data_IF_822418810485
#
_entry.id   IF_822418810485
#
_cell.length_a   1.000
_cell.length_b   1.000
_cell.length_c   1.000
_cell.angle_alpha   90.00
_cell.angle_beta   90.00
_cell.angle_gamma   90.00
#
_symmetry.space_group_name_H-M   'P 1'
#
loop_
_entity.id
_entity.type
_entity.pdbx_description
1 polymer ?
#
# COMPACT_ATOMS: atom_id res chain seq x y z
N UNK A 1 57.68 19.36 22.16
CA UNK A 1 57.47 19.73 20.86
C UNK A 1 57.02 20.77 20.57
N UNK A 2 58.13 21.21 19.56
CA UNK A 2 58.67 22.33 18.92
C UNK A 2 57.46 23.25 18.77
N UNK A 3 57.37 24.65 19.17
CA UNK A 3 56.50 25.68 18.62
C UNK A 3 56.09 25.62 17.22
N UNK A 4 56.46 25.17 16.31
CA UNK A 4 56.16 24.89 14.93
C UNK A 4 55.38 24.37 14.57
N UNK A 5 55.30 22.78 15.00
CA UNK A 5 54.44 21.61 15.34
C UNK A 5 53.24 22.10 15.97
N UNK A 6 53.28 23.04 17.21
CA UNK A 6 52.02 23.15 17.85
C UNK A 6 51.15 24.22 16.68
N UNK A 7 52.02 24.66 16.17
CA UNK A 7 51.35 25.67 14.82
C UNK A 7 50.94 25.39 13.49
N UNK A 8 51.70 24.35 13.01
CA UNK A 8 51.16 23.37 12.05
C UNK A 8 49.88 22.58 12.20
N UNK A 9 49.55 22.11 13.50
CA UNK A 9 48.41 21.83 13.91
C UNK A 9 47.38 22.26 13.88
N UNK A 10 47.52 22.98 14.60
CA UNK A 10 46.40 24.21 14.62
C UNK A 10 45.84 25.23 13.18
N UNK A 11 46.91 25.03 12.27
CA UNK A 11 46.24 25.09 10.98
C UNK A 11 45.51 24.31 10.54
N UNK A 12 45.95 23.19 10.26
CA UNK A 12 45.38 21.72 10.24
C UNK A 12 43.98 21.42 10.66
N UNK A 13 43.93 21.81 11.87
CA UNK A 13 42.43 21.59 12.60
C UNK A 13 40.99 22.82 12.03
N UNK A 14 41.91 23.66 11.77
CA UNK A 14 41.40 24.81 11.29
C UNK A 14 40.77 24.44 10.10
N UNK A 15 41.56 24.56 9.08
CA UNK A 15 41.33 23.69 7.57
C UNK A 15 40.10 22.26 7.52
N UNK A 16 40.53 21.48 8.49
CA UNK A 16 39.29 20.43 8.38
C UNK A 16 38.41 21.16 9.17
N UNK A 17 38.45 21.65 10.46
CA UNK A 17 36.99 22.28 10.71
C UNK A 17 36.34 23.32 9.59
N UNK A 18 37.18 24.22 8.61
CA UNK A 18 36.51 25.04 7.47
C UNK A 18 35.90 23.94 6.72
N UNK A 19 36.80 22.85 6.22
CA UNK A 19 36.10 21.71 5.28
C UNK A 19 34.74 21.31 5.60
N UNK A 20 34.75 20.68 7.11
CA UNK A 20 33.31 20.22 7.77
C UNK A 20 32.63 21.29 7.69
N UNK A 21 32.64 22.75 7.86
CA UNK A 21 31.92 23.65 7.98
C UNK A 21 31.26 23.73 6.72
N UNK A 22 31.98 23.77 5.88
CA UNK A 22 31.43 23.94 4.41
C UNK A 22 30.73 22.86 3.98
N UNK A 23 30.72 21.80 4.12
CA UNK A 23 30.20 20.32 4.00
C UNK A 23 28.67 20.62 4.20
N UNK A 24 28.70 20.59 5.77
CA UNK A 24 27.42 20.98 6.48
C UNK A 24 26.62 22.02 5.62
N UNK A 25 27.53 23.00 5.12
CA UNK A 25 26.56 24.31 4.35
C UNK A 25 25.81 23.96 3.41
N UNK A 26 26.96 23.35 2.68
CA UNK A 26 26.79 22.41 1.21
C UNK A 26 25.56 21.49 1.08
N UNK A 27 25.44 20.89 2.43
CA UNK A 27 24.44 19.99 2.73
C UNK A 27 23.24 20.61 2.96
N UNK A 28 23.00 21.85 3.39
CA UNK A 28 21.94 22.45 4.19
C UNK A 28 21.32 23.18 2.80
N UNK A 29 22.11 23.54 2.17
CA UNK A 29 21.80 24.20 1.12
C UNK A 29 21.04 23.60 -0.29
N UNK A 30 21.90 22.27 -0.38
CA UNK A 30 20.77 20.79 -1.20
C UNK A 30 19.71 20.40 -0.42
N UNK A 31 19.67 20.71 0.71
CA UNK A 31 18.23 19.82 1.14
C UNK A 31 17.30 20.79 1.13
N UNK A 32 17.69 22.38 1.73
CA UNK A 32 16.40 23.13 1.13
C UNK A 32 16.62 23.59 0.16
N UNK A 33 17.20 23.17 -1.16
CA UNK A 33 16.87 23.15 -3.01
C UNK A 33 15.82 22.34 -3.08
N UNK A 34 16.06 21.09 -2.48
CA UNK A 34 14.92 20.09 -2.54
C UNK A 34 13.65 20.16 -1.89
N UNK A 35 12.95 21.06 -0.91
CA UNK A 35 12.28 21.34 -0.25
C UNK A 35 12.12 20.44 1.30
N UNK A 36 13.38 20.86 1.87
CA UNK A 36 13.90 19.80 3.35
C UNK A 36 13.22 21.29 4.02
N UNK A 37 13.24 21.26 5.11
CA UNK A 37 12.13 21.84 6.11
C UNK A 37 11.14 22.94 5.43
N UNK A 38 10.42 22.24 4.21
CA UNK A 38 9.23 22.92 3.86
C UNK A 38 9.96 23.79 2.62
N UNK A 39 10.69 24.26 2.53
CA UNK A 39 11.45 25.29 1.87
C UNK A 39 10.91 25.41 -0.19
N UNK A 40 10.13 23.78 -0.51
CA UNK A 40 10.01 24.00 -1.61
C UNK A 40 9.00 24.88 -2.34
N UNK A 41 8.58 24.59 -3.53
CA UNK A 41 7.22 25.57 -4.60
C UNK A 41 5.79 25.36 -3.81
N UNK A 42 5.23 26.25 -4.20
CA UNK A 42 3.79 25.89 -3.25
C UNK A 42 2.98 26.62 -4.73
N UNK A 43 1.50 25.73 -5.23
CA UNK A 43 0.98 25.55 -6.26
C UNK A 43 -0.01 26.95 -5.57
N UNK A 44 -0.34 27.68 -6.72
CA UNK A 44 -1.63 28.98 -6.69
C UNK A 44 -2.72 28.19 -5.06
N UNK A 45 -2.86 29.12 -4.33
CA UNK A 45 -3.23 28.87 -3.23
C UNK A 45 -4.59 29.34 -3.12
N UNK A 46 -4.85 30.17 -4.02
CA UNK A 46 -6.28 30.87 -4.30
C UNK A 46 -7.32 29.69 -5.52
N UNK A 47 -6.51 29.20 -6.34
CA UNK A 47 -6.82 28.52 -7.12
C UNK A 47 -7.01 26.78 -6.53
N UNK A 48 -5.97 26.62 -6.07
CA UNK A 48 -6.08 24.96 -4.82
C UNK A 48 -7.41 25.13 -3.71
N UNK A 49 -7.28 26.51 -3.29
CA UNK A 49 -9.33 26.51 -2.20
C UNK A 49 -10.12 26.51 -2.79
N UNK A 50 -10.12 26.76 -4.35
CA UNK A 50 -11.45 27.03 -5.22
C UNK A 50 -11.69 25.58 -5.30
N UNK A 51 -10.46 24.67 -5.77
CA UNK A 51 -10.96 23.07 -6.33
C UNK A 51 -10.96 22.16 -5.35
N UNK A 52 -10.70 22.45 -3.98
CA UNK A 52 -10.37 21.61 -3.27
C UNK A 52 -11.30 21.55 -2.46
N UNK A 53 -12.06 20.43 -1.35
CA UNK A 53 -13.02 20.35 -0.94
C UNK A 53 -12.41 19.47 0.67
N UNK A 54 -13.02 19.13 1.23
CA UNK A 54 -13.31 18.20 2.39
C UNK A 54 -13.49 16.64 1.74
N UNK A 55 -12.84 15.66 2.44
CA UNK A 55 -13.34 14.26 1.86
C UNK A 55 -14.52 13.85 1.75
N UNK A 56 -15.67 13.77 2.80
CA UNK A 56 -16.66 14.07 2.64
C UNK A 56 -17.32 14.61 1.52
N UNK A 57 -16.65 14.86 0.97
CA UNK A 57 -17.34 15.28 -0.49
C UNK A 57 -16.79 14.57 -1.81
N UNK A 58 -15.85 13.58 -1.17
CA UNK A 58 -15.34 12.66 -2.38
C UNK A 58 -16.80 12.44 -3.35
N UNK A 59 -16.49 12.72 -4.74
CA UNK A 59 -17.32 11.75 -5.54
C UNK A 59 -16.20 10.68 -6.42
N UNK A 60 -16.98 9.78 -7.18
CA UNK A 60 -16.56 8.68 -8.19
C UNK A 60 -17.29 8.79 -9.03
N UNK A 61 -16.59 8.60 -10.69
CA UNK A 61 -17.65 8.22 -11.97
C UNK A 61 -18.59 6.90 -11.47
N UNK A 62 -19.77 6.91 -12.18
CA UNK A 62 -20.68 6.40 -12.24
C UNK A 62 -20.16 4.91 -12.29
N UNK A 63 -19.61 4.82 -13.42
CA UNK A 63 -19.26 3.47 -14.38
C UNK A 63 -18.06 3.02 -13.83
N UNK A 64 -16.90 3.46 -12.41
CA UNK A 64 -16.46 2.86 -11.60
C UNK A 64 -16.44 1.47 -11.17
N UNK A 65 -15.10 0.99 -11.33
CA UNK A 65 -15.28 -0.54 -10.64
C UNK A 65 -14.90 -0.93 -9.58
N UNK A 66 -13.53 -0.14 -9.81
CA UNK A 66 -12.72 0.17 -8.34
C UNK A 66 -12.13 1.31 -8.36
N UNK A 67 -12.26 1.36 -6.75
CA UNK A 67 -12.38 2.61 -6.31
C UNK A 67 -10.27 1.95 -5.89
N UNK A 68 -9.23 2.86 -5.75
CA UNK A 68 -8.45 2.81 -5.48
C UNK A 68 -7.79 3.79 -4.79
N UNK A 69 -7.41 3.61 -3.78
CA UNK A 69 -6.67 4.41 -2.26
C UNK A 69 -5.26 4.23 -2.21
N UNK A 70 -4.38 5.22 -2.21
CA UNK A 70 -3.23 5.29 -2.28
C UNK A 70 -2.65 5.16 -1.06
N UNK A 71 -1.54 5.10 -0.39
CA UNK A 71 -0.90 5.42 1.05
C UNK A 71 0.45 6.37 0.58
N UNK A 72 1.28 7.09 0.58
CA UNK A 72 2.36 8.03 0.75
C UNK A 72 3.18 7.11 1.29
N UNK A 73 3.00 6.73 2.64
CA UNK A 73 4.23 5.88 3.38
C UNK A 73 3.16 4.99 4.34
N UNK A 74 3.61 3.99 5.14
CA UNK A 74 3.08 2.86 5.56
C UNK A 74 3.37 3.19 6.94
N UNK A 75 3.95 4.24 7.62
CA UNK A 75 3.96 4.31 9.02
C UNK A 75 3.51 5.61 9.26
N UNK A 76 2.22 5.98 8.88
CA UNK A 76 1.50 6.84 9.16
C UNK A 76 -0.08 7.08 10.01
N UNK A 77 -0.45 7.44 10.77
CA UNK A 77 -1.65 7.02 11.53
C UNK A 77 -2.62 7.68 10.41
N UNK A 78 -2.99 9.02 10.00
CA UNK A 78 -3.41 9.40 9.14
C UNK A 78 -3.86 8.89 7.93
N UNK A 79 -2.90 8.20 7.57
CA UNK A 79 -2.75 7.29 6.08
C UNK A 79 -3.97 6.03 6.41
N UNK A 80 -3.33 5.52 7.52
CA UNK A 80 -4.14 4.24 7.79
C UNK A 80 -5.83 4.53 8.23
N UNK A 81 -6.22 5.78 8.98
CA UNK A 81 -7.50 6.29 9.22
C UNK A 81 -8.20 6.69 8.26
N UNK A 82 -7.04 7.58 6.86
CA UNK A 82 -8.23 7.21 5.72
C UNK A 82 -8.78 5.92 5.17
N UNK A 83 -7.88 4.96 5.19
CA UNK A 83 -8.78 3.86 4.59
C UNK A 83 -9.93 3.56 5.23
N UNK A 84 -10.53 3.74 6.26
CA UNK A 84 -11.60 3.45 7.22
C UNK A 84 -12.60 4.63 6.60
N UNK A 85 -11.94 5.85 6.92
CA UNK A 85 -12.94 7.04 6.70
C UNK A 85 -12.93 7.22 4.92
N UNK A 86 -12.54 7.03 4.26
CA UNK A 86 -12.70 6.74 2.45
C UNK A 86 -13.62 5.58 2.22
N UNK A 87 -13.40 4.17 3.12
CA UNK A 87 -13.97 3.34 2.69
C UNK A 87 -15.75 3.26 3.57
N UNK A 88 -15.77 3.69 4.37
CA UNK A 88 -17.14 3.95 4.96
C UNK A 88 -17.77 5.55 3.81
N UNK A 89 -17.36 6.21 3.38
CA UNK A 89 -18.30 7.09 1.96
C UNK A 89 -18.56 6.01 0.98
N UNK A 90 -17.71 4.74 0.64
CA UNK A 90 -17.85 4.12 -0.60
C UNK A 90 -18.89 3.19 -0.13
N UNK A 91 -19.18 2.76 1.42
CA UNK A 91 -20.32 2.00 1.70
C UNK A 91 -21.62 3.01 1.54
N UNK A 92 -21.50 4.08 2.32
CA UNK A 92 -22.90 4.58 2.13
C UNK A 92 -23.07 5.53 0.55
N UNK A 93 -22.41 5.85 0.25
CA UNK A 93 -22.91 6.49 -0.75
C UNK A 93 -22.85 5.69 -2.20
N UNK A 94 -21.77 4.84 -2.48
CA UNK A 94 -22.20 4.10 -4.09
C UNK A 94 -22.20 2.66 -3.49
N UNK A 95 -22.45 2.09 -2.47
CA UNK A 95 -22.88 0.85 -2.33
C UNK A 95 -21.84 -0.56 -1.90
N UNK A 96 -20.46 0.36 -1.75
CA UNK A 96 -19.38 -0.85 -2.04
C UNK A 96 -19.63 -1.67 -0.70
N UNK A 97 -19.18 -2.92 -0.90
CA UNK A 97 -19.20 -4.13 -0.12
C UNK A 97 -18.00 -5.07 0.01
N UNK A 98 -16.92 -4.55 -0.94
CA UNK A 98 -15.44 -5.24 -0.37
C UNK A 98 -14.67 -4.49 -0.41
N UNK A 99 -13.61 -4.69 0.59
CA UNK A 99 -12.35 -3.94 0.97
C UNK A 99 -11.16 -4.70 0.93
N UNK A 100 -10.31 -4.28 0.02
CA UNK A 100 -9.10 -5.24 -0.46
C UNK A 100 -7.73 -4.68 -0.11
N UNK A 101 -7.07 -5.06 0.47
CA UNK A 101 -5.71 -4.53 0.89
C UNK A 101 -4.38 -5.00 0.11
N UNK A 102 -3.67 -4.49 0.39
CA UNK A 102 -2.51 -4.73 -0.06
C UNK A 102 -1.35 -5.51 0.78
N UNK A 103 -2.19 -6.50 1.22
CA UNK A 103 -2.15 -7.90 2.26
C UNK A 103 -1.93 -9.22 1.75
N UNK A 104 -1.96 -10.14 2.52
CA UNK A 104 -1.33 -11.68 2.27
C UNK A 104 -3.24 -11.76 1.59
N UNK A 105 -3.21 -13.00 0.85
CA UNK A 105 -4.67 -13.11 0.75
C UNK A 105 -4.78 -14.22 1.71
N UNK A 106 -4.64 -15.07 2.16
CA UNK A 106 -4.99 -15.93 3.17
C UNK A 106 -5.06 -15.40 4.59
N UNK A 107 -3.90 -14.92 4.99
CA UNK A 107 -3.71 -13.52 6.00
C UNK A 107 -5.50 -12.78 6.07
N UNK A 108 -5.79 -12.25 5.10
CA UNK A 108 -6.98 -11.12 5.14
C UNK A 108 -8.00 -12.40 5.44
N UNK A 109 -8.32 -13.28 4.61
CA UNK A 109 -9.64 -14.64 5.05
C UNK A 109 -9.52 -14.76 6.43
N UNK A 110 -8.32 -14.48 7.51
CA UNK A 110 -8.67 -14.76 9.01
C UNK A 110 -9.35 -13.34 9.26
N UNK A 111 -8.98 -12.09 8.82
CA UNK A 111 -10.05 -11.28 8.66
C UNK A 111 -11.53 -11.04 8.52
N UNK A 112 -11.63 -11.31 7.09
CA UNK A 112 -12.73 -11.71 7.18
C UNK A 112 -13.62 -12.69 8.05
N UNK A 113 -12.79 -13.65 8.12
CA UNK A 113 -13.39 -14.89 9.11
C UNK A 113 -14.06 -14.25 10.21
N UNK A 114 -13.59 -13.51 10.83
CA UNK A 114 -13.28 -12.33 11.94
C UNK A 114 -14.59 -11.41 11.97
N UNK A 115 -14.99 -10.61 10.99
CA UNK A 115 -15.56 -10.02 10.60
C UNK A 115 -16.81 -10.05 10.49
N UNK A 116 -16.84 -11.97 10.03
CA UNK A 116 -18.24 -12.03 9.99
C UNK A 116 -18.48 -13.27 11.25
N UNK A 117 -17.63 -12.82 12.21
CA UNK A 117 -18.36 -13.93 13.42
C UNK A 117 -17.54 -14.92 13.87
N UNK A 118 -15.97 -15.43 13.60
CA UNK A 118 -15.38 -15.66 14.46
C UNK A 118 -15.34 -14.68 15.10
N UNK A 119 -14.14 -16.12 16.43
CA UNK A 119 -14.02 -15.69 17.75
C UNK A 119 -12.47 -14.59 18.01
N UNK A 120 -12.15 -13.80 18.77
CA UNK A 120 -11.06 -13.05 18.51
C UNK A 120 -11.34 -11.24 19.00
N UNK A 121 -10.27 -11.08 18.19
CA UNK A 121 -10.16 -9.48 18.92
C UNK A 121 -10.17 -8.80 17.56
N UNK A 122 -10.54 -7.64 17.29
CA UNK A 122 -9.98 -6.50 16.07
C UNK A 122 -8.43 -6.59 16.27
N UNK A 123 -7.48 -6.59 17.57
CA UNK A 123 -6.14 -6.72 17.47
C UNK A 123 -5.58 -7.43 17.19
N UNK A 124 -6.03 -8.84 17.48
CA UNK A 124 -5.81 -10.17 16.92
C UNK A 124 -5.59 -10.46 15.48
N UNK A 125 -7.34 -9.90 15.13
CA UNK A 125 -7.17 -9.84 13.54
C UNK A 125 -6.06 -8.95 12.49
N UNK A 126 -5.85 -7.53 13.07
CA UNK A 126 -5.04 -6.89 12.41
C UNK A 126 -3.73 -7.30 12.02
N UNK A 127 -3.20 -8.32 13.72
CA UNK A 127 -2.29 -9.13 13.72
C UNK A 127 -2.35 -10.14 12.33
N UNK A 128 -3.21 -10.73 12.33
CA UNK A 128 -3.48 -11.94 11.54
C UNK A 128 -2.99 -11.29 9.91
N UNK A 129 -3.37 -10.39 9.59
CA UNK A 129 -2.52 -9.72 8.66
C UNK A 129 -0.90 -10.16 8.02
N UNK A 130 -0.70 -10.63 9.05
CA UNK A 130 0.84 -10.61 9.03
C UNK A 130 2.24 -9.80 8.99
N UNK A 131 1.79 -8.27 8.13
CA UNK A 131 2.92 -7.38 8.53
C UNK A 131 2.58 -6.47 9.50
N UNK A 132 3.66 -6.15 10.01
CA UNK A 132 4.08 -4.90 11.06
C UNK A 132 3.19 -3.68 10.91
N UNK A 133 3.44 -3.32 9.75
CA UNK A 133 2.62 -1.97 9.01
C UNK A 133 1.09 -2.16 9.73
N UNK A 134 0.40 -3.08 9.64
CA UNK A 134 -1.01 -3.44 10.07
C UNK A 134 -1.39 -3.68 11.44
N UNK A 135 -0.58 -3.95 12.21
CA UNK A 135 -0.46 -4.21 13.57
C UNK A 135 -0.52 -2.68 14.10
N UNK A 136 -1.53 -2.24 14.17
CA UNK A 136 -2.07 -0.62 14.57
C UNK A 136 -3.16 -0.37 14.98
N UNK A 137 -4.22 0.43 15.73
CA UNK A 137 -5.08 0.78 16.26
C UNK A 137 -5.76 1.20 15.11
N UNK A 138 -5.64 2.26 14.08
CA UNK A 138 -6.45 2.47 13.04
C UNK A 138 -6.72 1.42 12.09
N UNK A 139 -5.94 0.36 11.82
CA UNK A 139 -6.54 -1.22 11.07
C UNK A 139 -7.80 -1.77 12.56
N UNK A 140 -7.31 -2.23 13.56
CA UNK A 140 -8.04 -2.18 14.36
C UNK A 140 -9.30 -2.21 14.75
N UNK A 141 -9.51 -0.54 14.81
CA UNK A 141 -10.70 0.27 14.26
C UNK A 141 -11.67 0.18 12.83
N UNK A 142 -10.46 0.32 12.25
CA UNK A 142 -11.44 -0.41 10.63
C UNK A 142 -12.25 -1.99 10.54
N UNK A 143 -11.30 -2.59 11.31
CA UNK A 143 -11.85 -4.09 11.34
C UNK A 143 -13.27 -4.31 12.36
N UNK A 144 -12.98 -3.74 13.64
CA UNK A 144 -13.88 -3.62 14.27
C UNK A 144 -15.05 -3.00 13.54
N UNK A 145 -15.14 -1.71 12.88
CA UNK A 145 -16.28 -1.40 12.21
C UNK A 145 -17.10 -1.97 11.37
N UNK A 146 -16.28 -3.35 10.05
CA UNK A 146 -16.96 -3.98 9.47
C UNK A 146 -17.47 -4.92 10.38
N UNK A 147 -17.14 -5.57 11.38
CA UNK A 147 -17.72 -6.56 12.26
C UNK A 147 -18.77 -6.23 12.57
N UNK A 148 -19.26 -4.43 12.95
CA UNK A 148 -20.26 -3.85 13.76
C UNK A 148 -21.37 -3.88 12.63
N UNK A 149 -20.44 -3.72 11.13
CA UNK A 149 -21.48 -3.49 9.90
C UNK A 149 -22.28 -4.74 10.30
N UNK A 150 -21.47 -5.33 9.82
CA UNK A 150 -22.14 -6.96 9.12
C UNK A 150 -23.20 -7.60 10.86
N UNK A 151 -22.90 -7.19 11.81
CA UNK A 151 -23.33 -7.66 12.18
C UNK A 151 -25.15 -7.32 12.31
N UNK A 152 -25.45 -6.08 11.53
CA UNK A 152 -26.20 -5.70 11.09
C UNK A 152 -27.15 -5.67 9.84
N UNK A 153 -25.99 -6.29 8.87
CA UNK A 153 -26.32 -5.96 7.40
C UNK A 153 -27.51 -6.81 7.33
N UNK A 154 -28.22 -6.86 6.00
CA UNK A 154 -29.12 -8.01 6.07
C UNK A 154 -28.36 -9.07 5.01
N UNK A 155 -28.83 -10.10 4.54
CA UNK A 155 -28.23 -11.11 4.19
C UNK A 155 -28.04 -10.80 2.38
N UNK A 156 -26.52 -11.02 2.15
CA UNK A 156 -26.03 -10.43 0.86
C UNK A 156 -25.30 -8.93 0.85
N UNK A 157 -25.84 -8.06 1.82
CA UNK A 157 -25.07 -6.94 2.12
C UNK A 157 -24.24 -6.56 2.86
N UNK A 158 -23.65 -7.93 3.61
CA UNK A 158 -22.25 -7.97 4.27
C UNK A 158 -20.96 -7.29 3.98
N UNK A 159 -20.19 -6.68 4.17
CA UNK A 159 -18.84 -6.34 4.03
C UNK A 159 -17.80 -7.38 4.14
N UNK A 160 -17.26 -7.68 2.62
CA UNK A 160 -16.10 -8.62 2.68
C UNK A 160 -14.68 -8.32 2.81
N UNK A 161 -13.47 -8.03 4.02
CA UNK A 161 -12.22 -8.07 3.86
C UNK A 161 -11.63 -9.45 2.69
N UNK A 162 -10.59 -8.67 2.00
CA UNK A 162 -10.04 -9.47 1.26
C UNK A 162 -8.46 -9.01 0.99
N UNK A 163 -7.42 -9.70 0.63
CA UNK A 163 -5.93 -9.39 0.78
C UNK A 163 -5.41 -9.80 -1.28
N UNK A 164 -4.89 -9.06 -1.47
CA UNK A 164 -4.63 -9.62 -2.94
C UNK A 164 -3.13 -9.89 -3.46
N UNK A 165 -2.52 -9.70 -2.11
CA UNK A 165 -0.75 -10.40 -2.59
C UNK A 165 -0.87 -11.84 -1.75
N UNK A 166 0.74 -12.20 -2.17
CA UNK A 166 0.91 -13.30 -2.05
C UNK A 166 1.98 -14.21 -1.66
N UNK A 167 2.44 -13.12 -0.19
CA UNK A 167 3.57 -12.83 0.06
C UNK A 167 3.78 -14.38 1.32
N UNK A 168 2.58 -14.82 1.76
CA UNK A 168 2.75 -15.44 2.79
C UNK A 168 2.13 -16.97 2.54
N UNK A 169 2.02 -17.95 3.45
CA UNK A 169 1.84 -19.41 3.05
C UNK A 169 1.12 -19.60 4.19
N UNK A 170 1.36 -19.47 5.68
CA UNK A 170 0.39 -19.99 6.19
C UNK A 170 -0.68 -19.86 6.52
N UNK A 171 -1.88 -19.02 6.41
CA UNK A 171 -3.38 -18.79 6.48
C UNK A 171 -3.75 -19.37 4.76
N UNK A 172 -3.16 -19.10 3.52
CA UNK A 172 -3.32 -19.65 2.40
C UNK A 172 -3.60 -21.15 2.75
N UNK A 173 -2.24 -22.33 3.00
CA UNK A 173 -2.01 -23.43 3.40
C UNK A 173 -3.38 -23.76 3.87
N UNK A 174 -3.48 -23.09 5.68
CA UNK A 174 -4.71 -23.41 6.48
C UNK A 174 -6.17 -23.98 5.92
N UNK A 175 -5.92 -22.70 5.53
CA UNK A 175 -7.86 -22.72 4.76
C UNK A 175 -8.11 -23.29 3.84
N UNK A 176 -6.56 -24.31 2.24
CA UNK A 176 -6.88 -25.06 1.63
C UNK A 176 -6.99 -26.48 2.69
N UNK A 177 -6.09 -26.87 3.07
CA UNK A 177 -6.21 -27.99 3.77
C UNK A 177 -7.72 -28.08 4.87
N UNK A 178 -7.92 -27.02 5.01
CA UNK A 178 -9.71 -27.16 5.84
C UNK A 178 -10.34 -27.78 4.44
N UNK A 179 -10.42 -26.99 3.60
CA UNK A 179 -11.35 -26.92 2.44
C UNK A 179 -10.88 -28.80 1.76
N UNK A 180 -9.75 -29.04 1.34
CA UNK A 180 -9.56 -30.09 0.53
C UNK A 180 -10.23 -31.34 1.75
N UNK A 181 -10.39 -31.06 3.04
CA UNK A 181 -10.60 -32.31 4.04
C UNK A 181 -12.24 -31.76 3.96
N UNK A 182 -13.18 -30.96 3.76
CA UNK A 182 -14.05 -30.58 3.75
C UNK A 182 -15.03 -31.59 2.48
N UNK A 183 -13.78 -31.24 1.36
CA UNK A 183 -14.33 -31.42 -0.03
C UNK A 183 -14.28 -33.58 -0.27
N UNK A 184 -13.34 -33.98 0.48
CA UNK A 184 -13.31 -35.28 0.56
C UNK A 184 -11.94 -35.39 -0.55
N UNK A 185 -11.19 -34.23 -0.88
CA UNK A 185 -10.13 -34.78 -2.12
C UNK A 185 -9.07 -35.59 -1.27
N UNK A 186 -8.70 -36.16 -2.39
CA UNK A 186 -7.37 -37.16 -1.53
C UNK A 186 -6.06 -35.89 -1.12
N UNK A 187 -5.84 -35.97 0.15
CA UNK A 187 -5.40 -34.85 0.65
C UNK A 187 -3.74 -35.38 1.48
N UNK A 188 -3.41 -37.23 1.52
CA UNK A 188 -2.14 -37.37 2.01
C UNK A 188 -1.33 -36.84 1.85
N UNK A 189 -0.77 -35.98 0.24
CA UNK A 189 0.23 -35.38 0.00
C UNK A 189 0.03 -33.72 0.31
N UNK A 190 -1.20 -33.57 0.48
CA UNK A 190 -1.09 -32.13 1.25
C UNK A 190 -0.77 -31.57 2.49
N UNK A 191 -1.12 -32.51 3.38
CA UNK A 191 -0.79 -32.74 5.06
C UNK A 191 1.10 -32.50 4.82
N UNK A 192 1.36 -33.01 3.90
CA UNK A 192 3.09 -33.63 3.69
C UNK A 192 3.54 -31.86 3.35
N UNK A 193 2.67 -31.62 2.88
CA UNK A 193 3.38 -30.07 2.43
C UNK A 193 4.12 -29.11 3.20
N UNK A 194 3.39 -29.43 4.62
CA UNK A 194 3.17 -28.36 5.70
C UNK A 194 4.43 -29.09 6.87
N UNK A 195 4.80 -27.69 7.62
CA UNK A 195 5.65 -28.05 8.65
C UNK A 195 5.27 -27.56 9.74
N UNK A 196 4.40 -27.79 10.65
CA UNK A 196 3.38 -27.29 11.62
C UNK A 196 4.81 -26.89 13.00
N UNK A 197 6.00 -27.46 12.75
CA UNK A 197 6.46 -26.80 13.76
C UNK A 197 7.38 -25.42 13.28
N UNK A 198 7.64 -25.42 12.00
CA UNK A 198 8.03 -24.17 11.66
C UNK A 198 6.92 -23.13 10.75
N UNK A 199 6.34 -23.49 10.93
CA UNK A 199 4.74 -22.58 10.17
C UNK A 199 5.21 -22.55 8.84
N UNK A 200 5.65 -23.27 7.96
CA UNK A 200 5.97 -23.13 6.52
C UNK A 200 6.28 -24.22 5.48
N UNK A 201 6.33 -24.19 4.52
CA UNK A 201 6.47 -25.52 3.86
C UNK A 201 7.71 -26.37 4.21
N UNK A 202 6.91 -27.34 4.36
CA UNK A 202 8.13 -28.92 4.49
C UNK A 202 9.07 -29.05 3.28
N UNK A 203 10.27 -29.58 3.86
CA UNK A 203 11.18 -29.87 2.99
C UNK A 203 11.34 -31.23 2.31
N UNK A 204 10.06 -31.90 2.51
CA UNK A 204 9.73 -33.30 2.15
C UNK A 204 9.65 -33.54 0.79
N UNK A 205 9.28 -32.12 0.24
CA UNK A 205 9.08 -31.95 -1.40
C UNK A 205 9.86 -31.11 -1.99
N UNK A 206 10.23 -30.83 -3.40
CA UNK A 206 10.90 -29.73 -3.71
C UNK A 206 10.04 -28.33 -4.16
N UNK A 207 10.28 -27.44 -4.35
CA UNK A 207 9.41 -26.32 -5.14
C UNK A 207 8.19 -26.96 -6.13
N UNK A 208 8.91 -27.55 -7.08
CA UNK A 208 8.22 -28.03 -8.36
C UNK A 208 7.35 -29.17 -7.70
N UNK A 209 7.80 -30.15 -7.31
CA UNK A 209 7.10 -31.30 -6.57
C UNK A 209 5.71 -30.63 -5.76
N UNK A 210 5.87 -29.79 -5.09
CA UNK A 210 4.60 -28.74 -4.16
C UNK A 210 4.11 -28.17 -5.07
N UNK A 211 4.76 -27.18 -6.43
CA UNK A 211 3.59 -27.06 -7.15
C UNK A 211 2.94 -27.96 -8.50
N UNK A 212 3.19 -29.38 -8.39
CA UNK A 212 2.53 -30.17 -9.15
C UNK A 212 1.19 -30.98 -8.46
N UNK A 213 1.53 -30.77 -6.71
CA UNK A 213 0.55 -31.29 -5.64
C UNK A 213 -0.62 -30.39 -5.80
N UNK A 214 0.03 -28.55 -5.58
CA UNK A 214 -1.23 -27.68 -5.39
C UNK A 214 -1.35 -27.54 -6.20
N UNK A 215 -1.06 -28.04 -7.67
CA UNK A 215 -1.94 -27.48 -8.80
C UNK A 215 -2.93 -28.33 -9.16
N UNK A 216 -2.62 -29.90 -8.77
CA UNK A 216 -3.99 -30.64 -8.86
C UNK A 216 -5.25 -30.64 -8.18
N UNK A 217 -4.16 -30.39 -7.16
CA UNK A 217 -6.06 -30.42 -6.12
C UNK A 217 -6.53 -28.93 -6.34
N UNK A 218 -5.99 -27.94 -6.71
CA UNK A 218 -6.74 -26.57 -7.25
C UNK A 218 -7.75 -27.22 -8.58
N UNK A 219 -6.99 -28.01 -9.38
CA UNK A 219 -8.02 -28.31 -10.64
C UNK A 219 -8.74 -29.23 -9.99
N UNK A 220 -8.62 -29.72 -8.96
CA UNK A 220 -10.37 -30.97 -8.82
C UNK A 220 -11.18 -30.02 -8.17
N UNK A 221 -10.74 -28.92 -7.20
CA UNK A 221 -11.36 -27.70 -6.09
C UNK A 221 -12.35 -26.94 -7.42
N UNK A 222 -11.52 -26.58 -8.53
CA UNK A 222 -12.48 -25.95 -9.68
C UNK A 222 -13.50 -26.69 -10.66
N UNK A 223 -13.19 -27.92 -10.02
CA UNK A 223 -14.75 -28.73 -10.93
C UNK A 223 -15.60 -29.06 -10.24
N UNK A 224 -15.68 -28.09 -8.36
CA UNK A 224 -16.83 -28.25 -7.82
C UNK A 224 -17.27 -26.86 -8.24
N UNK A 225 -18.66 -26.86 -8.26
CA UNK A 225 -19.75 -25.67 -8.01
C UNK A 225 -19.94 -25.18 -6.98
N UNK A 226 -19.04 -24.67 -6.46
CA UNK A 226 -19.61 -24.21 -4.93
C UNK A 226 -18.31 -23.05 -4.83
N UNK A 227 -18.79 -22.29 -3.82
CA UNK A 227 -18.27 -20.71 -3.88
C UNK A 227 -16.63 -20.80 -3.07
N UNK A 228 -17.00 -21.98 -1.94
CA UNK A 228 -16.25 -22.20 -1.11
C UNK A 228 -15.21 -23.40 -1.39
N UNK A 229 -15.64 -23.74 -2.72
CA UNK A 229 -14.09 -24.86 -3.29
C UNK A 229 -13.65 -24.01 -4.48
N UNK A 230 -14.53 -22.69 -4.81
CA UNK A 230 -14.07 -21.91 -5.58
C UNK A 230 -12.85 -20.99 -4.68
N UNK A 231 -12.99 -20.58 -3.80
CA UNK A 231 -12.09 -20.10 -2.60
C UNK A 231 -11.14 -20.58 -2.21
N UNK A 232 -11.36 -22.12 -2.14
CA UNK A 232 -10.29 -22.83 -1.86
C UNK A 232 -9.29 -23.14 -3.01
N UNK A 233 -9.67 -23.32 -4.06
CA UNK A 233 -8.92 -23.04 -5.48
C UNK A 233 -8.15 -22.02 -5.73
N UNK A 234 -8.22 -20.87 -5.34
CA UNK A 234 -7.60 -19.50 -5.23
C UNK A 234 -6.90 -19.65 -4.16
N UNK A 235 -6.94 -19.82 -3.02
CA UNK A 235 -5.40 -20.59 -1.95
C UNK A 235 -4.37 -20.75 -2.51
N UNK A 236 -4.60 -22.44 -3.35
CA UNK A 236 -3.60 -22.90 -4.28
C UNK A 236 -3.05 -22.18 -5.04
N UNK A 237 -3.82 -21.50 -6.03
CA UNK A 237 -3.30 -20.37 -6.80
C UNK A 237 -2.42 -19.57 -5.83
N UNK A 238 -2.82 -18.90 -4.87
CA UNK A 238 -1.76 -17.66 -4.00
C UNK A 238 -0.14 -18.76 -3.68
N UNK A 239 -0.81 -20.19 -3.38
CA UNK A 239 0.30 -20.72 -3.02
C UNK A 239 1.94 -21.37 -3.95
N UNK A 240 1.10 -21.48 -5.36
CA UNK A 240 1.67 -21.18 -6.60
C UNK A 240 2.20 -20.14 -6.89
N UNK A 241 1.69 -18.51 -6.96
CA UNK A 241 2.02 -18.04 -7.26
C UNK A 241 3.41 -17.64 -6.12
N UNK A 242 3.18 -17.89 -4.93
CA UNK A 242 4.46 -17.50 -4.15
C UNK A 242 5.52 -18.23 -4.19
N UNK A 243 5.44 -19.95 -4.62
CA UNK A 243 6.45 -20.93 -4.82
C UNK A 243 7.22 -19.99 -5.79
N UNK A 244 6.29 -19.42 -7.55
CA UNK A 244 7.07 -18.66 -8.53
C UNK A 244 7.75 -17.56 -8.27
N UNK A 245 7.18 -16.73 -6.97
CA UNK A 245 7.97 -15.18 -6.34
C UNK A 245 9.41 -15.71 -5.73
N UNK A 246 9.06 -16.69 -5.25
CA UNK A 246 10.68 -17.54 -4.44
C UNK A 246 11.92 -17.32 -5.64
N UNK A 247 11.19 -17.92 -6.90
CA UNK A 247 11.97 -17.87 -7.76
C UNK A 247 13.39 -17.26 -7.78
N UNK A 248 12.16 -15.69 -8.34
CA UNK A 248 13.13 -14.30 -8.65
C UNK A 248 13.11 -13.81 -7.47
N UNK A 249 12.56 -13.74 -6.36
CA UNK A 249 13.27 -12.48 -5.22
C UNK A 249 14.19 -12.14 -5.14
N UNK A 250 15.02 -12.43 -5.11
CA UNK A 250 16.67 -11.89 -5.15
C UNK A 250 16.98 -11.37 -6.69
N UNK A 251 16.05 -10.93 -7.44
CA UNK A 251 15.90 -9.88 -8.62
C UNK A 251 14.79 -8.95 -8.62
N UNK A 252 15.14 -7.88 -7.80
CA UNK A 252 14.63 -6.36 -7.38
C UNK A 252 13.41 -6.43 -8.65
N UNK A 253 13.87 -6.21 -9.73
CA UNK A 253 13.32 -5.53 -11.23
C UNK A 253 12.36 -6.45 -11.72
N UNK A 254 12.74 -7.85 -11.32
CA UNK A 254 11.61 -8.93 -11.62
C UNK A 254 11.08 -9.79 -10.95
N UNK A 255 11.06 -9.43 -9.62
CA UNK A 255 10.45 -10.10 -8.43
C UNK A 255 9.43 -9.12 -8.35
N UNK A 256 9.73 -7.84 -8.39
CA UNK A 256 8.64 -6.64 -8.02
C UNK A 256 7.54 -6.85 -9.19
N UNK A 257 7.80 -6.56 -10.60
CA UNK A 257 7.04 -6.59 -11.62
C UNK A 257 6.25 -7.69 -11.57
N UNK A 258 6.89 -8.95 -11.16
CA UNK A 258 6.32 -10.63 -11.09
C UNK A 258 4.85 -10.21 -9.73
N UNK A 259 5.33 -10.20 -8.67
CA UNK A 259 4.24 -9.55 -7.74
C UNK A 259 3.08 -8.60 -8.19
N UNK A 260 3.48 -7.51 -8.84
CA UNK A 260 2.66 -6.43 -9.09
C UNK A 260 1.57 -6.94 -9.89
N UNK A 261 2.44 -8.17 -11.02
CA UNK A 261 1.13 -8.83 -12.11
C UNK A 261 0.51 -9.23 -11.39
N UNK A 262 0.57 -10.41 -10.25
CA UNK A 262 -0.14 -11.42 -9.12
C UNK A 262 -1.04 -10.59 -8.58
N UNK A 263 -0.48 -9.90 -7.86
CA UNK A 263 -1.42 -8.50 -7.43
C UNK A 263 -2.54 -8.01 -7.90
N UNK A 264 -2.17 -7.77 -9.30
CA UNK A 264 -3.26 -7.41 -10.31
C UNK A 264 -4.52 -8.47 -10.37
N UNK A 265 -3.93 -9.69 -11.02
CA UNK A 265 -4.67 -11.32 -11.27
C UNK A 265 -5.56 -11.18 -9.96
N UNK A 266 -5.09 -11.13 -8.87
CA UNK A 266 -5.60 -11.12 -7.58
C UNK A 266 -6.95 -10.31 -7.47
N UNK A 267 -6.39 -9.02 -7.57
CA UNK A 267 -7.61 -8.10 -7.46
C UNK A 267 -8.81 -8.15 -8.18
N UNK A 268 -8.46 -8.82 -10.05
CA UNK A 268 -9.47 -8.86 -10.27
C UNK A 268 -10.17 -9.98 -10.26
N UNK A 269 -9.65 -11.40 -9.73
CA UNK A 269 -9.95 -12.05 -9.15
C UNK A 269 -11.51 -11.77 -8.29
N UNK A 270 -11.12 -11.00 -7.25
CA UNK A 270 -11.92 -10.40 -5.99
C UNK A 270 -12.95 -9.69 -7.01
N UNK A 271 -12.81 -9.13 -8.00
CA UNK A 271 -13.82 -8.24 -8.69
C UNK A 271 -14.99 -8.84 -9.40
N UNK A 272 -14.47 -10.29 -9.86
CA UNK A 272 -15.33 -11.14 -10.31
C UNK A 272 -15.88 -11.82 -9.02
N UNK A 273 -15.56 -12.22 -8.11
CA UNK A 273 -16.35 -12.55 -7.23
C UNK A 273 -17.06 -11.99 -6.29
N UNK A 274 -16.95 -10.44 -6.21
CA UNK A 274 -17.76 -9.72 -5.78
C UNK A 274 -19.13 -9.65 -6.88
N UNK A 275 -18.55 -9.20 -8.46
CA UNK A 275 -19.90 -9.47 -9.02
C UNK A 275 -21.04 -10.78 -8.81
N UNK A 276 -20.11 -11.80 -9.12
CA UNK A 276 -21.40 -12.92 -8.34
C UNK A 276 -22.23 -12.68 -7.53
N UNK A 277 -21.71 -11.91 -6.54
CA UNK A 277 -22.46 -11.49 -5.04
C UNK A 277 -23.10 -10.47 -5.70
N UNK A 278 -23.63 -9.84 -6.81
CA UNK A 278 -24.30 -8.22 -7.41
C UNK A 278 -23.75 -6.88 -6.80
N UNK A 279 -22.46 -7.16 -6.24
CA UNK A 279 -21.98 -6.19 -6.19
C UNK A 279 -20.50 -5.54 -7.22
N UNK A 280 -20.78 -4.48 -8.01
CA UNK A 280 -20.89 -4.23 -9.15
C UNK A 280 -19.13 -3.17 -8.46
N UNK A 281 -18.55 -2.84 -7.67
CA UNK A 281 -17.29 -2.32 -7.49
C UNK A 281 -16.90 -2.95 -6.10
N UNK A 282 -15.78 -2.54 -6.22
CA UNK A 282 -14.66 -2.91 -4.83
C UNK A 282 -13.57 -2.12 -4.49
N UNK A 283 -13.28 -1.93 -3.20
CA UNK A 283 -12.46 -0.52 -2.82
C UNK A 283 -10.82 -1.21 -2.53
N UNK A 284 -9.79 -0.62 -3.19
CA UNK A 284 -8.77 -1.25 -2.54
C UNK A 284 -7.76 -0.56 -2.17
N UNK A 285 -6.95 -0.66 -1.41
CA UNK A 285 -6.03 0.28 -0.91
C UNK A 285 -4.25 -0.75 -0.75
N UNK A 286 -3.06 0.25 -0.86
CA UNK A 286 -2.03 -0.10 -0.36
C UNK A 286 -1.06 1.12 -1.27
N UNK A 287 -0.22 1.11 -0.80
CA UNK A 287 1.40 2.55 -1.39
C UNK A 287 0.67 2.82 -2.70
N UNK A 288 0.87 4.08 -3.16
CA UNK A 288 0.84 5.11 -3.85
C UNK A 288 1.55 4.09 -5.57
N UNK A 289 2.48 3.51 -5.02
CA UNK A 289 3.70 2.83 -6.13
C UNK A 289 3.10 1.66 -7.04
N UNK A 290 2.32 1.27 -5.93
CA UNK A 290 1.55 -0.27 -6.55
C UNK A 290 0.41 0.33 -7.79
N UNK A 291 -0.62 1.57 -6.79
CA UNK A 291 -1.76 1.91 -7.64
C UNK A 291 -1.73 2.58 -8.75
N UNK A 292 -1.07 3.36 -8.93
CA UNK A 292 -0.13 5.01 -10.15
C UNK A 292 -0.47 3.78 -11.15
N UNK A 293 -1.68 4.26 -12.12
CA UNK A 293 -2.05 4.34 -13.68
C UNK A 293 -0.84 3.97 -14.69
N UNK A 294 0.52 4.97 -14.35
CA UNK A 294 1.62 4.81 -15.33
C UNK A 294 2.99 4.34 -14.73
N UNK A 295 2.84 3.82 -13.62
CA UNK A 295 4.13 3.26 -12.94
C UNK A 295 4.57 1.74 -13.57
N UNK A 296 5.86 1.60 -13.43
CA UNK A 296 6.99 0.91 -13.79
C UNK A 296 8.48 0.77 -13.37
N UNK A 297 8.80 -0.41 -13.28
CA UNK A 297 10.45 -1.14 -12.48
C UNK A 297 11.13 -0.94 -14.22
N UNK A 298 10.73 -0.65 -15.50
CA UNK A 298 11.15 -1.36 -16.31
C UNK A 298 10.72 -1.55 -18.19
N UNK A 299 11.31 -1.01 -19.31
CA UNK A 299 10.47 -1.93 -20.06
C UNK A 299 9.86 -3.14 -19.77
N UNK A 300 8.70 -3.02 -20.39
CA UNK A 300 7.27 -4.36 -20.49
C UNK A 300 7.08 -5.00 -18.96
N UNK A 301 7.53 -3.92 -17.62
CA UNK A 301 7.49 -4.13 -15.86
C UNK A 301 6.81 -3.48 -15.54
N UNK A 302 4.96 -3.67 -16.10
CA UNK A 302 4.63 -2.77 -15.40
C UNK A 302 4.18 -3.35 -13.77
N UNK A 303 3.46 -1.80 -12.72
CA UNK A 303 2.82 -1.81 -11.53
C UNK A 303 1.77 -2.68 -11.87
N UNK A 304 1.17 -2.79 -10.66
CA UNK A 304 -0.27 -3.21 -10.42
C UNK A 304 -1.38 -2.55 -11.12
N UNK A 305 -1.15 -0.88 -10.52
CA UNK A 305 -2.24 -0.03 -10.81
C UNK A 305 -2.15 0.23 -12.55
N UNK A 306 -1.19 -0.11 -13.23
CA UNK A 306 -0.58 0.25 -14.94
C UNK A 306 -1.82 -0.99 -15.29
N UNK A 307 -1.49 -2.25 -15.01
CA UNK A 307 -2.47 -3.23 -15.34
C UNK A 307 -3.89 -3.41 -15.40
N UNK A 308 -3.97 -3.19 -14.32
CA UNK A 308 -5.80 -2.46 -14.09
C UNK A 308 -6.11 -1.63 -14.55
N UNK A 309 -5.21 -0.65 -14.57
CA UNK A 309 -5.79 0.77 -15.85
C UNK A 309 -6.12 -0.07 -17.34
N UNK A 310 -4.85 -0.65 -17.57
CA UNK A 310 -5.23 -1.22 -19.40
C UNK A 310 -5.62 -2.12 -19.72
N UNK A 311 -6.88 -2.91 -18.57
CA UNK A 311 -7.70 -4.14 -18.30
C UNK A 311 -9.03 -3.41 -18.42
N UNK A 312 -9.09 -2.40 -17.36
CA UNK A 312 -10.77 -1.30 -17.04
C UNK A 312 -10.81 -0.01 -18.02
N UNK A 313 -9.77 0.59 -18.42
CA UNK A 313 -9.66 1.85 -18.42
C UNK A 313 -10.35 3.09 -17.46
N UNK A 314 -11.46 3.57 -17.55
CA UNK A 314 -12.04 4.58 -17.14
C UNK A 314 -12.66 3.93 -15.81
N UNK A 315 -12.96 2.53 -15.74
CA UNK A 315 -13.47 1.95 -14.72
C UNK A 315 -12.58 1.61 -13.74
N UNK A 316 -11.08 2.06 -13.45
CA UNK A 316 -10.34 2.54 -12.86
C UNK A 316 -9.84 3.38 -11.88
N UNK A 317 -10.54 4.37 -11.19
CA UNK A 317 -10.38 5.07 -10.33
C UNK A 317 -9.84 5.16 -9.18
N UNK A 318 -8.83 6.01 -9.57
CA UNK A 318 -7.29 6.21 -8.33
C UNK A 318 -7.16 7.23 -7.66
N UNK A 319 -6.79 7.03 -6.25
CA UNK A 319 -6.92 8.32 -5.41
C UNK A 319 -5.76 8.13 -4.71
N UNK A 320 -4.67 9.10 -5.34
CA UNK A 320 -3.45 9.57 -4.49
C UNK A 320 -3.45 10.18 -3.45
N UNK A 321 -2.50 9.79 -2.67
CA UNK A 321 -1.77 10.81 -1.66
C UNK A 321 -0.75 11.24 -1.31
N UNK A 322 -0.65 12.21 -0.92
CA UNK A 322 0.91 13.22 -0.26
C UNK A 322 0.34 13.59 0.77
N UNK A 323 1.64 14.50 1.67
CA UNK A 323 1.62 14.94 2.70
C UNK A 323 2.85 16.57 2.74
N UNK A 324 2.42 17.29 3.33
CA UNK A 324 3.23 18.60 3.35
C UNK A 324 4.49 18.24 4.23
N UNK A 325 4.20 17.75 5.14
CA UNK A 325 5.14 17.49 6.25
C UNK A 325 4.86 15.78 6.92
N UNK A 326 5.65 14.49 7.02
CA UNK A 326 5.60 13.31 7.41
C UNK A 326 6.10 13.13 8.43
N UNK A 327 5.86 12.66 10.16
CA UNK A 327 6.75 12.39 10.81
C UNK A 327 6.22 10.57 11.32
N UNK A 328 6.82 9.67 10.58
CA UNK A 328 6.58 8.05 10.16
C UNK A 328 7.45 7.53 10.85
N UNK A 329 7.07 6.71 11.49
CA UNK A 329 7.16 5.19 12.11
C UNK A 329 7.92 4.05 11.56
N UNK A 330 9.37 4.43 10.88
CA UNK A 330 9.64 3.18 9.74
C UNK A 330 11.21 2.49 10.72
N UNK A 331 10.87 1.11 10.12
CA UNK A 331 12.25 0.02 10.53
C UNK A 331 13.34 0.93 9.81
N UNK A 332 14.67 0.39 10.65
CA UNK A 332 15.67 1.04 10.27
C UNK A 332 16.86 0.24 10.59
N UNK A 333 17.78 0.20 9.34
CA UNK A 333 18.87 -0.96 9.29
C UNK A 333 18.09 -2.87 9.71
N UNK A 334 18.69 -3.61 9.83
CA UNK A 334 18.61 -5.04 9.78
C UNK A 334 17.99 -6.16 10.79
N UNK A 335 17.86 -4.53 12.07
CA UNK A 335 17.51 -5.23 13.61
C UNK A 335 15.79 -5.16 13.43
N UNK A 336 15.16 -4.56 12.54
CA UNK A 336 13.93 -4.35 12.47
C UNK A 336 13.00 -3.27 13.50
N UNK A 337 14.26 -2.61 14.30
CA UNK A 337 13.51 -1.65 15.26
C UNK A 337 12.97 -0.63 14.56
N UNK A 338 12.06 0.02 14.81
CA UNK A 338 11.22 1.56 14.12
C UNK A 338 11.86 2.70 15.08
N UNK A 339 12.02 3.53 14.17
CA UNK A 339 12.00 4.88 15.03
C UNK A 339 11.17 5.88 13.73
N UNK A 340 10.86 7.26 14.82
CA UNK A 340 10.35 8.29 13.91
C UNK A 340 11.47 9.13 13.58
N UNK A 341 10.89 9.66 12.06
CA UNK A 341 11.75 10.34 11.09
C UNK A 341 10.80 11.50 10.44
N UNK A 342 11.42 12.32 10.44
CA UNK A 342 10.35 13.31 10.20
C UNK A 342 11.01 13.74 8.53
N UNK A 343 10.03 13.94 7.21
CA UNK A 343 10.14 14.56 6.04
C UNK A 343 9.13 15.42 5.65
N UNK A 344 9.77 16.24 4.74
CA UNK A 344 8.79 16.98 3.93
C UNK A 344 8.51 16.76 2.25
N UNK A 345 7.38 17.18 1.90
CA UNK A 345 7.33 16.59 0.90
C UNK A 345 7.70 17.36 0.16
N UNK A 346 7.79 17.69 -1.86
CA UNK A 346 8.38 18.91 -2.49
C UNK A 346 6.82 19.17 -3.04
N UNK A 347 5.88 18.30 -3.40
CA UNK A 347 4.57 18.65 -3.87
C UNK A 347 4.30 20.28 -3.20
N UNK A 348 4.05 20.54 -4.83
CA UNK A 348 3.22 21.94 -4.64
C UNK A 348 2.15 22.19 -4.18
N UNK A 349 1.17 20.98 -4.70
CA UNK A 349 -0.13 20.32 -4.27
C UNK A 349 -0.42 20.63 -2.53
N UNK A 350 1.00 19.67 -2.00
CA UNK A 350 0.88 19.29 -0.93
C UNK A 350 0.80 20.86 0.06
N UNK A 351 1.53 21.75 -0.12
CA UNK A 351 2.37 22.88 0.34
C UNK A 351 1.02 24.02 -0.17
N UNK A 352 0.34 23.84 -0.75
CA UNK A 352 -0.97 24.82 -1.16
C UNK A 352 -1.56 24.30 -0.43
N UNK A 353 -2.20 23.00 0.10
CA UNK A 353 -3.12 22.41 0.98
C UNK A 353 -2.77 23.09 2.64
N UNK A 354 -1.39 22.97 2.91
CA UNK A 354 -1.13 23.47 4.08
C UNK A 354 -1.57 24.59 4.12
N UNK A 355 -0.83 25.67 2.86
CA UNK A 355 -1.34 26.98 3.19
C UNK A 355 -2.62 27.48 2.93
N UNK A 356 -3.68 26.71 3.34
CA UNK A 356 -4.73 26.69 2.85
C UNK A 356 -5.84 26.46 4.13
N UNK A 357 -4.82 26.23 5.07
CA UNK A 357 -5.35 25.89 6.49
C UNK A 357 -6.23 24.27 6.48
N UNK A 358 -6.11 23.33 6.07
CA UNK A 358 -6.32 22.12 5.81
C UNK A 358 -5.51 21.23 6.63
N UNK A 359 -6.47 20.59 7.10
CA UNK A 359 -5.88 19.26 7.69
C UNK A 359 -5.52 17.95 7.17
N UNK A 360 -6.81 17.92 6.20
CA UNK A 360 -6.92 16.71 4.65
C UNK A 360 -7.62 17.31 3.79
N UNK A 361 -7.35 17.64 2.63
CA UNK A 361 -8.06 18.05 1.53
C UNK A 361 -7.99 17.26 0.33
N UNK A 362 -9.46 17.02 -0.07
CA UNK A 362 -9.58 16.39 -1.14
C UNK A 362 -9.48 16.96 -2.51
N UNK A 363 -8.75 16.66 -3.69
CA UNK A 363 -8.73 17.34 -5.15
C UNK A 363 -8.60 16.51 -6.28
N UNK A 364 -10.09 16.29 -6.81
CA UNK A 364 -9.90 15.67 -8.11
C UNK A 364 -9.67 16.21 -9.47
N UNK A 365 -9.10 15.66 -10.23
CA UNK A 365 -8.39 16.74 -10.88
C UNK A 365 -9.30 17.02 -12.49
N UNK A 366 -10.02 16.37 -12.75
CA UNK A 366 -11.17 16.47 -13.72
C UNK A 366 -12.13 17.98 -13.53
N UNK A 367 -12.29 18.80 -12.18
CA UNK A 367 -12.93 19.45 -12.00
C UNK A 367 -11.84 20.56 -11.87
N UNK A 368 -11.16 20.59 -12.25
CA UNK A 368 -9.79 21.62 -12.82
C UNK A 368 -10.08 22.21 -14.04
N UNK A 369 -10.58 23.28 -14.72
CA UNK A 369 -10.58 23.88 -15.97
C UNK A 369 -9.24 24.02 -17.13
N UNK A 370 -9.35 23.35 -18.05
CA UNK A 370 -8.24 23.36 -18.64
C UNK A 370 -7.27 25.17 -18.92
N UNK A 371 -7.82 25.88 -18.54
CA UNK A 371 -7.31 27.25 -18.22
C UNK A 371 -6.59 27.55 -17.03
N UNK A 372 -6.99 26.98 -16.40
CA UNK A 372 -6.21 27.02 -14.48
C UNK A 372 -5.05 26.76 -14.62
N UNK A 373 -4.08 27.81 -13.90
CA UNK A 373 -2.88 27.43 -13.18
C UNK A 373 -2.23 26.29 -12.64
N UNK A 374 -3.90 25.73 -12.03
CA UNK A 374 -3.65 24.45 -11.00
C UNK A 374 -4.15 23.69 -11.86
N UNK A 375 -4.25 23.24 -13.21
CA UNK A 375 -4.07 22.57 -14.38
C UNK A 375 -2.96 22.14 -14.75
N UNK A 376 -2.28 22.96 -14.94
CA UNK A 376 -0.53 23.00 -15.31
C UNK A 376 0.28 22.49 -14.16
N UNK A 377 -0.04 22.63 -13.21
CA UNK A 377 0.80 22.01 -11.89
C UNK A 377 0.45 20.79 -11.41
N UNK A 378 -0.86 20.22 -11.73
CA UNK A 378 -1.33 18.71 -11.67
C UNK A 378 -0.77 17.91 -12.66
N UNK A 379 -0.70 18.10 -14.14
CA UNK A 379 -0.14 17.71 -15.51
C UNK A 379 1.10 17.80 -15.50
N UNK A 380 2.24 18.44 -14.82
CA UNK A 380 3.60 18.74 -14.23
C UNK A 380 4.26 18.34 -13.97
N UNK A 381 5.50 17.59 -14.38
CA UNK A 381 6.17 16.87 -13.08
C UNK A 381 7.09 17.83 -12.04
N UNK A 382 6.53 16.95 -11.06
CA UNK A 382 7.31 18.03 -9.74
C UNK A 382 7.79 16.66 -8.51
N UNK A 383 8.39 16.61 -7.67
CA UNK A 383 8.92 15.62 -6.58
C UNK A 383 7.47 15.73 -5.54
N UNK A 384 7.01 14.65 -5.42
CA UNK A 384 6.09 14.21 -4.18
C UNK A 384 6.77 13.03 -3.89
N UNK A 385 6.31 13.18 -2.27
CA UNK A 385 6.22 11.89 -1.26
C UNK A 385 5.91 10.46 -1.61
N UNK A 386 7.02 9.79 -1.36
CA UNK A 386 7.14 8.18 -1.30
C UNK A 386 7.92 7.65 -0.80
N UNK A 387 6.97 6.98 0.48
CA UNK A 387 7.91 6.56 1.55
C UNK A 387 7.44 5.07 2.09
N UNK A 388 8.07 3.83 1.10
CA UNK A 388 8.03 2.58 2.19
C UNK A 388 7.93 2.38 3.14
N UNK A 389 8.22 1.15 3.45
CA UNK A 389 8.50 0.35 5.07
C UNK A 389 9.76 0.51 4.93
N UNK A 390 10.49 1.30 5.31
CA UNK A 390 11.92 1.27 5.59
C UNK A 390 12.71 2.65 5.54
N UNK A 391 13.66 3.06 6.26
CA UNK A 391 14.51 4.35 6.46
C UNK A 391 16.00 4.22 6.06
N UNK A 392 16.46 4.90 5.14
CA UNK A 392 17.74 4.84 5.11
C UNK A 392 18.52 6.10 5.77
N UNK A 393 19.83 6.06 6.13
CA UNK A 393 20.52 7.48 6.91
C UNK A 393 20.64 8.44 5.65
N UNK A 394 20.91 7.89 4.34
CA UNK A 394 20.97 8.89 3.10
C UNK A 394 19.60 9.52 3.11
N UNK A 395 18.14 8.95 3.36
CA UNK A 395 17.40 9.80 3.34
C UNK A 395 16.89 11.00 4.03
N UNK A 396 18.03 11.19 5.57
CA UNK A 396 18.07 12.32 6.26
C UNK A 396 18.66 13.47 5.35
N UNK A 397 19.73 13.30 4.90
CA UNK A 397 20.98 14.07 3.88
C UNK A 397 20.46 14.50 2.67
N UNK A 398 19.89 13.21 2.00
CA UNK A 398 19.64 13.49 0.49
C UNK A 398 17.67 13.38 0.51
N UNK A 399 17.13 14.85 0.41
CA UNK A 399 15.28 14.06 0.03
C UNK A 399 14.75 13.86 -0.97
N UNK A 400 15.49 13.84 -2.29
CA UNK A 400 15.32 12.99 -3.07
C UNK A 400 15.26 11.68 -3.69
N UNK A 401 16.11 11.07 -1.91
CA UNK A 401 15.66 9.26 -1.54
C UNK A 401 14.72 9.31 -1.25
N UNK A 402 13.60 9.86 -0.90
CA UNK A 402 12.25 9.31 -0.44
C UNK A 402 11.19 10.04 -1.01
N UNK A 403 11.81 10.57 -2.61
CA UNK A 403 10.58 11.12 -3.56
C UNK A 403 10.72 11.03 -4.43
N UNK A 404 9.54 10.94 -5.08
CA UNK A 404 9.67 10.37 -7.33
C UNK A 404 9.26 11.81 -7.79
N UNK A 405 9.66 11.68 -9.12
CA UNK A 405 9.38 12.70 -9.95
C UNK A 405 8.75 12.40 -11.09
N UNK A 406 7.54 12.96 -10.98
CA UNK A 406 5.98 12.66 -11.29
C UNK A 406 5.00 13.58 -11.93
N UNK A 407 4.00 13.53 -12.67
CA UNK A 407 2.90 14.53 -12.84
C UNK A 407 1.96 13.54 -12.14
N UNK A 408 1.37 14.35 -11.12
CA UNK A 408 -0.03 13.75 -10.47
C UNK A 408 -1.03 12.87 -11.36
N UNK A 409 -1.48 14.19 -12.16
CA UNK A 409 -2.78 13.93 -13.17
C UNK A 409 -2.37 12.38 -14.41
N UNK A 410 -1.33 12.19 -14.19
CA UNK A 410 -0.48 10.90 -14.95
C UNK A 410 -0.93 9.89 -14.42
N UNK A 411 -0.83 10.34 -13.13
CA UNK A 411 -0.80 8.82 -12.01
C UNK A 411 -1.93 8.65 -11.54
N UNK A 412 -2.49 9.36 -11.27
CA UNK A 412 -4.15 9.57 -10.30
C UNK A 412 -4.97 10.41 -10.98
N UNK A 413 -6.47 9.74 -10.91
CA UNK A 413 -7.37 10.54 -11.33
C UNK A 413 -7.79 11.80 -10.22
N UNK A 414 -7.68 11.63 -8.46
CA UNK A 414 -7.24 12.57 -7.92
C UNK A 414 -6.40 12.34 -6.80
N UNK A 415 -6.11 13.17 -5.81
CA UNK A 415 -5.22 12.72 -4.47
C UNK A 415 -6.01 13.92 -3.32
N UNK A 416 -5.59 13.03 -2.39
CA UNK A 416 -5.97 13.50 -0.91
C UNK A 416 -4.88 13.69 -0.52
N UNK A 417 -4.00 15.28 -0.15
CA UNK A 417 -3.20 15.69 0.62
C UNK A 417 -3.50 16.03 2.10
N UNK A 418 -2.15 15.12 2.91
CA UNK A 418 -2.24 15.34 4.54
C UNK A 418 -1.40 16.52 4.92
N UNK A 419 -1.88 17.71 6.09
CA UNK A 419 -0.92 18.72 6.20
C UNK A 419 0.33 18.09 6.97
N UNK A 420 -0.24 17.25 8.11
CA UNK A 420 1.08 17.05 9.12
C UNK A 420 0.64 15.47 9.53
N UNK A 421 1.50 14.54 9.26
CA UNK A 421 1.08 13.14 9.02
C UNK A 421 1.65 13.05 10.21
N UNK A 422 1.39 12.04 11.30
CA UNK A 422 1.53 11.71 13.00
C UNK A 422 2.11 10.53 12.67
N UNK A 423 3.50 10.06 12.94
CA UNK A 423 3.66 8.66 13.56
C UNK A 423 2.65 7.58 13.80
N UNK A 424 2.23 6.32 13.26
CA UNK A 424 1.49 5.43 13.77
C UNK A 424 2.13 4.69 14.80
N UNK A 425 1.50 3.92 15.84
CA UNK A 425 1.89 3.13 17.12
C UNK A 425 1.60 1.41 16.17
N UNK A 426 2.83 1.17 16.70
CA UNK A 426 2.40 -1.06 16.45
C UNK A 426 1.95 -1.23 17.79
N UNK A 427 1.33 -2.01 17.42
CA UNK A 427 0.47 -2.71 18.66
C UNK A 427 1.71 -4.30 18.66
#
# INVERSE_FOLDING_TARGET
>A
MNKENKRQRKHVIRAILLVLAAGILITGIIFSHFGGFGTGPCADTNEFSKYSAPISEITIPEDTRIVALGEATHGNAEFQQLKLDVFKLMVEKYGVRAFALEGDFGSCEAVNRYIHGADGSADEAAASIGFTIYRTREMADLIEWMRNYNRSASEGNDIRFYGFDMQRQEYNYKFLAESVRKFGISGDDIDKLWDEGKNEFSDVYDPEQRAGILESVRQELARINDPEAEMAAQFAGILLQNISHGKVINDPGIGNAMRDRMMAENTLWILEQEEKRNSSRIFITGHNGHLEQLGSYGPDAKVMGNLLADKLGDAYFVIGTDFYKSSCNLPAGNDGKRSVHTFYSYDPLAKASKKCGYEVSWLDFSKIPDDSPLKQQTEGYTWMGSLGDGFSPLMAVLPMAYRVWRSPAALFDAMIFIADAHPTMIR
#
